data_IF_801019365653
#
_entry.id   IF_801019365653
#
_cell.length_a   1.000
_cell.length_b   1.000
_cell.length_c   1.000
_cell.angle_alpha   90.00
_cell.angle_beta   90.00
_cell.angle_gamma   90.00
#
_symmetry.space_group_name_H-M   'P 1'
#
loop_
_entity.id
_entity.type
_entity.pdbx_description
1 polymer ?
#
# COMPACT_ATOMS: atom_id res chain seq x y z
N UNK A 1 3.39 55.06 -7.50
CA UNK A 1 3.84 54.40 -7.65
C UNK A 1 4.53 53.17 -7.06
N UNK A 2 3.61 51.72 -6.76
CA UNK A 2 4.00 49.96 -6.73
C UNK A 2 4.77 50.40 -5.31
N UNK A 3 4.33 49.43 -4.52
CA UNK A 3 3.69 47.96 -4.80
C UNK A 3 3.44 47.19 -3.35
N UNK A 4 1.85 47.06 -3.40
CA UNK A 4 1.42 45.53 -1.83
C UNK A 4 1.53 44.58 -2.27
N UNK A 5 3.14 44.23 -1.15
CA UNK A 5 3.65 42.57 -1.18
C UNK A 5 2.53 41.94 -1.56
N UNK A 6 2.55 41.30 -2.68
CA UNK A 6 1.86 40.10 -2.82
C UNK A 6 2.75 38.77 -2.28
N UNK A 7 2.14 37.98 -1.44
CA UNK A 7 2.77 37.34 -0.82
C UNK A 7 2.73 36.28 -2.25
N UNK A 8 3.21 35.77 -3.00
CA UNK A 8 3.74 34.52 -3.66
C UNK A 8 3.86 33.53 -2.77
N UNK A 9 2.21 32.69 -3.13
CA UNK A 9 2.00 31.59 -2.69
C UNK A 9 2.91 30.48 -3.39
N UNK A 10 3.93 29.73 -2.98
CA UNK A 10 4.74 28.64 -3.64
C UNK A 10 3.75 27.60 -4.06
N UNK A 11 3.61 27.42 -4.91
CA UNK A 11 2.47 26.43 -5.92
C UNK A 11 3.96 25.65 -5.64
N UNK A 12 4.29 24.94 -5.33
CA UNK A 12 4.96 23.46 -5.65
C UNK A 12 4.17 22.84 -6.18
N UNK A 13 4.17 22.86 -7.92
CA UNK A 13 3.50 21.89 -8.99
C UNK A 13 4.09 20.67 -8.70
N UNK A 14 3.92 19.57 -8.03
CA UNK A 14 4.35 18.53 -8.04
C UNK A 14 3.90 17.85 -9.16
N UNK A 15 4.79 17.57 -10.08
CA UNK A 15 4.73 17.40 -11.55
C UNK A 15 3.77 15.65 -11.37
N UNK A 16 2.59 15.88 -11.68
CA UNK A 16 1.59 14.33 -12.17
C UNK A 16 2.67 13.91 -13.39
N UNK A 17 3.07 12.93 -13.73
CA UNK A 17 3.70 12.08 -14.35
C UNK A 17 2.40 11.11 -14.67
N UNK A 18 2.31 11.33 -16.43
CA UNK A 18 1.21 10.30 -16.39
C UNK A 18 1.87 9.63 -16.81
N UNK A 19 2.08 8.28 -16.59
CA UNK A 19 2.51 7.43 -16.96
C UNK A 19 1.69 6.46 -17.67
N UNK A 20 0.84 6.27 -18.70
CA UNK A 20 0.39 5.38 -18.88
C UNK A 20 1.30 4.75 -20.56
N UNK A 21 1.74 3.67 -20.07
CA UNK A 21 2.90 3.09 -21.00
C UNK A 21 3.25 1.58 -20.30
N UNK A 22 2.21 0.39 -20.54
CA UNK A 22 3.08 -0.95 -20.57
C UNK A 22 4.54 -1.22 -21.34
N UNK A 23 5.55 -0.92 -21.14
CA UNK A 23 6.60 -2.01 -21.72
C UNK A 23 7.68 -1.85 -21.09
N UNK A 24 8.35 -2.48 -19.92
CA UNK A 24 10.15 -2.54 -19.27
C UNK A 24 10.50 -1.37 -18.69
N UNK A 25 10.60 -1.94 -17.15
CA UNK A 25 11.44 -0.84 -15.91
C UNK A 25 10.36 0.54 -16.04
N UNK A 26 10.10 0.31 -14.68
CA UNK A 26 9.72 1.78 -14.13
C UNK A 26 8.15 1.59 -14.09
N UNK A 27 7.68 1.45 -13.58
CA UNK A 27 5.65 1.62 -13.54
C UNK A 27 5.27 1.43 -11.73
N UNK A 28 5.53 2.22 -11.41
CA UNK A 28 5.18 2.43 -9.46
C UNK A 28 5.78 3.22 -9.03
N UNK A 29 6.09 4.15 -8.79
CA UNK A 29 7.01 5.21 -7.94
C UNK A 29 6.22 5.16 -6.81
N UNK A 30 5.07 5.13 -6.57
CA UNK A 30 4.34 5.10 -5.80
C UNK A 30 3.86 4.17 -4.38
N UNK A 31 2.97 4.28 -3.31
CA UNK A 31 2.89 3.23 -2.38
C UNK A 31 1.39 2.19 -3.29
N UNK A 32 0.88 2.58 -4.23
CA UNK A 32 -0.20 1.86 -4.80
C UNK A 32 0.57 1.02 -5.85
N UNK A 33 1.64 1.49 -6.64
CA UNK A 33 2.34 1.14 -7.25
C UNK A 33 2.74 -0.49 -6.93
N UNK A 34 3.66 -0.35 -5.99
CA UNK A 34 4.32 -1.45 -4.94
C UNK A 34 3.28 -2.62 -4.76
N UNK A 35 2.43 -2.25 -4.25
CA UNK A 35 1.27 -2.92 -3.67
C UNK A 35 0.56 -4.13 -5.14
N UNK A 36 0.73 -3.15 -6.03
CA UNK A 36 0.07 -3.68 -7.70
C UNK A 36 0.73 -4.60 -8.49
N UNK A 37 2.04 -4.38 -7.74
CA UNK A 37 3.34 -4.97 -8.93
C UNK A 37 3.52 -6.05 -7.81
N UNK A 38 3.33 -6.20 -6.42
CA UNK A 38 3.32 -7.26 -5.41
C UNK A 38 2.42 -8.06 -5.92
N UNK A 39 0.65 -7.45 -5.77
CA UNK A 39 -0.30 -8.29 -6.05
C UNK A 39 -0.19 -9.18 -7.57
N UNK A 40 0.28 -8.58 -8.52
CA UNK A 40 0.85 -9.15 -9.90
C UNK A 40 1.38 -10.38 -10.03
N UNK A 41 2.84 -9.71 -9.10
CA UNK A 41 3.40 -10.95 -8.86
C UNK A 41 3.53 -12.22 -8.24
N UNK A 42 2.80 -11.95 -7.26
CA UNK A 42 1.92 -12.87 -6.59
C UNK A 42 0.74 -14.07 -7.02
N UNK A 43 -0.11 -13.34 -8.34
CA UNK A 43 -0.75 -13.53 -8.89
C UNK A 43 -0.09 -14.82 -9.97
N UNK A 44 1.06 -14.29 -10.31
CA UNK A 44 1.68 -14.98 -11.33
C UNK A 44 2.66 -16.21 -10.88
N UNK A 45 3.00 -15.89 -9.65
CA UNK A 45 3.50 -17.47 -8.98
C UNK A 45 5.14 -16.93 -9.28
N UNK A 46 5.51 -15.60 -9.45
CA UNK A 46 7.03 -15.42 -9.04
C UNK A 46 7.25 -14.34 -8.22
N UNK A 47 7.99 -15.55 -7.72
CA UNK A 47 8.72 -15.55 -6.70
C UNK A 47 9.56 -13.85 -6.18
N UNK A 48 10.65 -14.38 -7.89
CA UNK A 48 12.06 -13.11 -7.70
C UNK A 48 11.02 -11.65 -7.65
N UNK A 49 9.78 -11.31 -8.86
CA UNK A 49 9.26 -10.08 -8.72
C UNK A 49 8.79 -9.76 -7.67
N UNK A 50 7.63 -10.67 -6.45
CA UNK A 50 7.47 -10.48 -5.71
C UNK A 50 9.18 -9.68 -4.47
N UNK A 51 9.82 -10.16 -4.56
CA UNK A 51 10.88 -10.21 -3.81
C UNK A 51 11.31 -9.09 -3.93
N UNK A 52 11.60 -8.14 -5.32
CA UNK A 52 12.03 -6.89 -5.51
C UNK A 52 11.04 -5.62 -4.80
N UNK A 53 9.53 -6.07 -4.81
CA UNK A 53 9.22 -5.38 -4.27
C UNK A 53 8.50 -5.61 -2.88
N UNK A 54 9.05 -6.25 -2.36
CA UNK A 54 8.99 -6.86 -0.88
C UNK A 54 10.09 -6.26 0.07
N UNK A 55 9.74 -5.39 1.30
CA UNK A 55 10.56 -4.80 1.64
C UNK A 55 11.81 -6.04 2.58
N UNK A 56 13.03 -5.93 2.92
CA UNK A 56 14.13 -6.96 3.19
C UNK A 56 13.86 -7.25 4.50
N UNK A 57 12.94 -6.36 5.78
CA UNK A 57 12.58 -6.61 7.04
C UNK A 57 11.07 -7.23 6.54
N UNK A 58 10.34 -7.32 5.56
CA UNK A 58 9.27 -7.79 6.11
C UNK A 58 8.89 -9.50 6.58
N UNK A 59 8.26 -9.67 7.55
CA UNK A 59 8.49 -11.27 7.93
C UNK A 59 7.70 -12.42 6.84
N UNK A 60 7.62 -11.88 5.58
CA UNK A 60 7.76 -12.42 4.43
C UNK A 60 8.47 -12.67 3.23
N UNK A 61 9.69 -11.92 3.71
CA UNK A 61 10.80 -11.79 2.53
C UNK A 61 11.92 -13.06 3.43
N UNK A 62 12.74 -13.41 2.32
CA UNK A 62 12.48 -13.69 1.08
C UNK A 62 10.94 -14.66 0.70
N UNK A 63 10.56 -14.92 -0.13
CA UNK A 63 10.07 -15.77 -0.67
C UNK A 63 10.51 -16.75 -1.39
N UNK A 64 10.55 -18.06 -1.18
CA UNK A 64 10.63 -19.06 -2.61
C UNK A 64 9.54 -19.56 -3.61
N UNK A 65 10.16 -20.13 -4.63
CA UNK A 65 9.20 -20.19 -5.66
C UNK A 65 8.16 -21.45 -5.11
N UNK A 66 8.49 -22.36 -4.22
CA UNK A 66 7.89 -23.35 -3.43
C UNK A 66 6.72 -22.29 -2.77
N UNK A 67 7.06 -21.55 -2.20
CA UNK A 67 6.26 -20.75 -1.17
C UNK A 67 5.15 -19.95 -1.83
N UNK A 68 5.33 -19.36 -3.66
CA UNK A 68 4.58 -18.73 -4.16
C UNK A 68 3.48 -19.85 -5.13
N UNK A 69 2.28 -19.41 -5.40
CA UNK A 69 1.19 -20.47 -6.50
C UNK A 69 0.78 -19.71 -6.92
N UNK A 70 0.95 -19.71 -8.26
CA UNK A 70 -0.22 -18.96 -9.82
C UNK A 70 -1.51 -18.81 -9.23
N UNK A 71 -2.05 -17.75 -9.47
CA UNK A 71 -3.56 -17.64 -9.00
C UNK A 71 -4.66 -17.01 -9.87
N UNK A 72 -4.50 -18.36 -11.40
CA UNK A 72 -5.64 -17.97 -12.69
C UNK A 72 -6.58 -17.15 -12.06
N UNK A 73 -7.44 -17.04 -11.47
CA UNK A 73 -8.58 -16.03 -11.16
C UNK A 73 -8.58 -14.66 -10.35
N UNK A 74 -7.30 -14.57 -10.42
CA UNK A 74 -7.19 -13.09 -9.49
C UNK A 74 -6.85 -11.53 -10.37
N UNK A 75 -7.82 -10.83 -10.12
CA UNK A 75 -8.21 -9.59 -10.90
C UNK A 75 -8.29 -8.21 -9.91
N UNK A 76 -7.20 -7.44 -9.93
CA UNK A 76 -7.11 -6.30 -9.28
C UNK A 76 -8.82 -5.14 -10.16
N UNK A 77 -9.04 -4.44 -9.05
CA UNK A 77 -10.21 -3.61 -9.25
C UNK A 77 -10.64 -1.85 -9.14
N UNK A 78 -10.03 -2.24 -7.70
CA UNK A 78 -9.20 -1.09 -7.52
C UNK A 78 -7.59 -1.21 -6.72
N UNK A 79 -6.74 -0.17 -6.29
CA UNK A 79 -6.01 0.21 -5.99
C UNK A 79 -6.02 1.41 -4.83
N UNK A 80 -5.59 2.07 -3.84
CA UNK A 80 -6.00 3.32 -3.19
C UNK A 80 -5.05 3.36 -2.15
N UNK A 81 -4.25 4.33 -2.20
CA UNK A 81 -3.96 5.09 -0.94
C UNK A 81 -5.32 5.46 0.49
N UNK A 82 -4.98 5.10 1.33
CA UNK A 82 -6.20 5.34 2.85
C UNK A 82 -5.59 5.41 3.92
N UNK A 83 -6.23 6.18 5.18
CA UNK A 83 -5.77 6.07 6.15
C UNK A 83 -5.61 4.71 7.00
N UNK A 84 -5.15 4.92 7.98
CA UNK A 84 -5.01 3.52 8.91
C UNK A 84 -6.31 3.49 9.64
N UNK A 85 -7.26 4.75 9.52
CA UNK A 85 -8.99 4.66 10.20
C UNK A 85 -9.52 3.63 9.16
N UNK A 86 -9.30 4.12 8.20
CA UNK A 86 -10.19 2.99 6.70
C UNK A 86 -9.48 1.99 6.83
N UNK A 87 -8.29 1.73 6.81
CA UNK A 87 -8.11 -0.23 7.09
C UNK A 87 -9.07 -0.40 7.87
N UNK A 88 -9.15 -0.19 8.94
CA UNK A 88 -9.28 -0.87 10.69
C UNK A 88 -10.48 -0.64 10.07
N UNK A 89 -11.46 0.10 9.80
CA UNK A 89 -13.39 0.22 9.41
C UNK A 89 -13.51 -0.99 8.17
N UNK A 90 -12.56 -1.57 7.38
CA UNK A 90 -12.69 -2.19 5.62
C UNK A 90 -12.19 -3.63 6.62
N UNK A 91 -11.39 -3.36 8.10
CA UNK A 91 -11.46 -4.80 8.83
C UNK A 91 -12.46 -5.34 9.77
N UNK A 92 -12.96 -4.52 10.03
CA UNK A 92 -14.03 -4.26 11.17
C UNK A 92 -15.57 -5.00 10.34
N UNK A 93 -15.75 -4.54 8.99
CA UNK A 93 -16.97 -4.55 8.42
C UNK A 93 -16.66 -5.90 7.59
N UNK A 94 -15.46 -6.70 7.54
CA UNK A 94 -15.13 -8.01 7.75
C UNK A 94 -15.34 -9.41 8.14
N UNK A 95 -14.93 -8.69 9.58
CA UNK A 95 -14.78 -9.88 10.98
C UNK A 95 -15.93 -9.66 11.65
N UNK A 96 -16.35 -8.56 12.05
CA UNK A 96 -17.47 -7.89 12.30
C UNK A 96 -19.09 -8.70 12.38
N UNK A 97 -19.83 -9.30 13.34
CA UNK A 97 -21.34 -9.74 13.45
C UNK A 97 -22.33 -8.23 13.38
N UNK A 98 -21.56 -7.56 13.68
CA UNK A 98 -22.32 -6.25 13.98
C UNK A 98 -21.32 -4.53 13.79
N UNK A 99 -22.45 -3.77 13.61
CA UNK A 99 -21.45 -2.15 13.29
C UNK A 99 -20.56 -2.39 14.63
N UNK A 100 -19.25 -1.85 14.18
CA UNK A 100 -18.32 -1.56 15.08
C UNK A 100 -18.81 -0.34 16.02
N UNK A 101 -18.49 -0.01 16.96
CA UNK A 101 -18.52 1.41 18.04
C UNK A 101 -17.56 2.78 17.52
N UNK A 102 -18.10 3.93 17.51
CA UNK A 102 -16.66 4.92 17.18
C UNK A 102 -15.37 4.47 18.52
N UNK A 103 -15.54 4.20 19.68
CA UNK A 103 -15.04 4.02 20.61
C UNK A 103 -13.69 2.64 20.17
N UNK A 104 -14.39 1.90 19.27
CA UNK A 104 -13.80 0.41 18.89
C UNK A 104 -12.90 0.57 18.07
N UNK A 105 -13.40 1.28 17.05
CA UNK A 105 -12.37 1.80 15.67
C UNK A 105 -11.25 2.54 16.02
N UNK A 106 -11.53 3.74 17.13
CA UNK A 106 -10.61 4.32 17.46
C UNK A 106 -9.15 3.66 18.26
N UNK A 107 -9.83 2.55 19.05
CA UNK A 107 -8.59 2.08 19.74
C UNK A 107 -7.74 1.37 19.20
N UNK A 108 -8.86 0.71 17.83
CA UNK A 108 -7.72 -0.23 16.97
C UNK A 108 -6.97 0.60 16.48
N UNK A 109 -7.38 1.92 15.61
CA UNK A 109 -6.34 3.09 14.85
C UNK A 109 -5.50 3.11 15.37
N UNK A 110 -6.30 3.20 16.86
CA UNK A 110 -4.47 3.88 17.81
C UNK A 110 -3.57 2.99 18.57
N UNK A 111 -3.78 1.99 18.65
CA UNK A 111 -3.30 0.18 18.25
C UNK A 111 -2.15 -0.06 17.10
N UNK A 112 -2.79 -0.16 15.64
CA UNK A 112 -2.58 0.04 14.67
C UNK A 112 -1.15 0.84 14.27
N UNK A 113 -1.69 2.48 14.54
CA UNK A 113 -0.51 3.34 14.23
C UNK A 113 0.23 3.35 15.33
N UNK A 114 0.01 3.09 16.45
CA UNK A 114 1.88 2.77 17.55
C UNK A 114 2.34 1.38 16.91
N UNK A 115 1.98 -0.01 16.64
CA UNK A 115 2.39 -0.60 16.05
C UNK A 115 2.89 -0.40 15.00
N UNK A 116 2.90 0.33 14.04
CA UNK A 116 3.13 0.60 12.61
C UNK A 116 4.20 1.56 12.77
N UNK A 117 4.32 2.95 13.72
CA UNK A 117 5.59 3.64 14.37
C UNK A 117 6.52 2.53 14.87
N UNK A 118 6.52 1.76 16.17
CA UNK A 118 7.21 0.73 16.39
C UNK A 118 7.89 0.19 15.14
N UNK A 119 7.45 -0.65 14.16
CA UNK A 119 8.15 -1.19 13.22
C UNK A 119 8.80 -0.08 11.74
N UNK A 120 8.20 0.70 11.77
CA UNK A 120 8.96 1.87 11.06
C UNK A 120 10.25 2.80 11.85
N UNK A 121 10.18 2.84 12.91
CA UNK A 121 11.70 2.93 13.82
C UNK A 121 12.62 1.52 13.70
N UNK A 122 11.97 0.73 13.90
CA UNK A 122 13.42 -0.26 13.62
C UNK A 122 13.94 -0.67 12.26
N UNK A 123 12.97 -0.36 11.03
CA UNK A 123 13.22 -0.35 10.01
C UNK A 123 14.11 0.97 9.48
N UNK A 124 14.26 2.07 10.06
CA UNK A 124 14.57 3.28 9.62
C UNK A 124 14.43 4.03 8.62
N UNK A 125 12.76 3.51 8.46
CA UNK A 125 11.80 4.30 6.66
C UNK A 125 11.06 5.54 7.58
N UNK A 126 11.04 6.49 7.12
CA UNK A 126 10.36 7.63 7.73
C UNK A 126 9.45 7.86 7.14
N UNK A 127 9.04 7.18 5.82
CA UNK A 127 7.38 7.41 4.71
C UNK A 127 6.84 6.48 4.86
N UNK A 128 5.54 6.29 4.96
CA UNK A 128 4.46 4.87 5.34
C UNK A 128 3.30 5.47 4.56
N UNK A 129 2.63 4.57 3.55
CA UNK A 129 1.13 4.68 3.79
C UNK A 129 0.59 3.33 3.43
N UNK A 130 -0.89 3.25 3.94
CA UNK A 130 -1.62 2.58 3.41
C UNK A 130 -2.10 2.18 2.48
N UNK A 131 -2.54 0.76 1.71
CA UNK A 131 -3.06 0.60 0.51
C UNK A 131 -4.28 -0.35 0.61
N UNK A 132 -5.44 0.01 0.45
CA UNK A 132 -6.78 -1.10 -0.02
C UNK A 132 -6.23 -1.46 -1.52
N UNK A 133 -6.32 -2.76 -1.77
CA UNK A 133 -6.58 -3.30 -3.21
C UNK A 133 -7.88 -3.96 -3.07
N UNK A 134 -8.54 -3.60 -3.85
CA UNK A 134 -9.87 -4.36 -4.15
C UNK A 134 -9.76 -5.55 -4.99
N UNK A 135 -10.03 -6.77 -4.86
CA UNK A 135 -9.33 -7.81 -5.81
C UNK A 135 -10.30 -8.84 -5.92
N UNK A 136 -10.92 -9.15 -7.09
CA UNK A 136 -11.91 -10.01 -7.26
C UNK A 136 -11.27 -11.33 -8.01
N UNK A 137 -11.41 -12.34 -7.18
CA UNK A 137 -11.61 -13.56 -6.98
C UNK A 137 -12.29 -14.86 -7.05
N UNK A 138 -12.36 -15.78 -8.57
CA UNK A 138 -13.86 -16.65 -8.37
C UNK A 138 -15.38 -15.97 -8.15
N UNK A 139 -15.22 -14.39 -8.97
CA UNK A 139 -16.62 -14.03 -8.61
C UNK A 139 -16.59 -12.69 -7.27
N UNK A 140 -15.78 -13.20 -6.62
CA UNK A 140 -16.05 -12.79 -4.83
C UNK A 140 -15.17 -11.43 -4.74
N UNK A 141 -15.01 -10.63 -4.43
CA UNK A 141 -14.87 -9.45 -3.86
C UNK A 141 -14.13 -9.31 -2.51
N UNK A 142 -12.59 -9.29 -2.58
CA UNK A 142 -12.05 -8.82 -1.43
C UNK A 142 -11.52 -8.17 -1.38
N UNK A 143 -11.40 -7.01 -0.31
CA UNK A 143 -10.33 -6.15 0.28
C UNK A 143 -9.13 -6.13 0.84
N UNK A 144 -8.05 -5.92 0.52
CA UNK A 144 -6.91 -6.37 1.05
C UNK A 144 -5.90 -4.88 1.55
N UNK A 145 -5.83 -4.82 2.63
CA UNK A 145 -4.86 -3.71 3.12
C UNK A 145 -3.12 -4.28 2.69
N UNK A 146 -2.09 -3.24 2.18
CA UNK A 146 -1.05 -3.43 2.24
C UNK A 146 -0.37 -1.80 3.01
N UNK A 147 0.55 -2.32 3.89
CA UNK A 147 1.36 -1.64 4.54
C UNK A 147 1.96 -1.51 3.14
N UNK A 148 2.68 0.04 3.00
CA UNK A 148 3.37 0.41 2.15
C UNK A 148 5.10 1.38 2.90
N UNK A 149 5.92 1.00 2.79
CA UNK A 149 7.07 2.03 3.33
C UNK A 149 7.75 2.50 2.06
N UNK A 150 9.06 3.70 2.11
CA UNK A 150 9.43 4.22 1.27
C UNK A 150 11.47 3.70 2.14
N UNK A 151 12.04 3.38 0.90
CA UNK A 151 13.14 3.22 1.34
C UNK A 151 14.14 3.74 0.37
N UNK A 152 15.14 3.97 0.58
CA UNK A 152 16.21 4.77 -0.52
C UNK A 152 15.55 5.21 -1.96
N UNK A 153 14.24 6.11 -1.54
CA UNK A 153 13.40 6.32 -2.92
C UNK A 153 12.71 5.71 -3.12
N UNK A 154 12.57 4.71 -3.20
CA UNK A 154 11.38 3.69 -3.82
C UNK A 154 10.52 3.03 -2.99
N UNK A 155 9.41 2.45 -3.18
CA UNK A 155 7.97 1.78 -2.45
C UNK A 155 8.20 0.26 -2.39
N UNK A 156 8.08 -0.01 -1.33
CA UNK A 156 8.13 -1.44 -1.53
C UNK A 156 7.20 -1.69 0.04
N UNK A 157 6.38 -2.83 -0.34
CA UNK A 157 5.27 -3.61 0.82
C UNK A 157 6.52 -3.65 1.89
N UNK A 158 5.89 -3.81 2.98
CA UNK A 158 6.47 -4.35 4.12
C UNK A 158 5.26 -5.09 5.12
N UNK A 159 4.23 -5.10 4.52
CA UNK A 159 3.06 -6.26 5.18
C UNK A 159 2.09 -6.76 4.76
#
# INVERSE_FOLDING_TARGET
MKSRRQFLIGVTTAGTIAIAGCSGGGGGGGPEGAAEQYITASKNGDAEAINEVLHPESDRYPRSEENVKEKDSLTIKKVEQVSTRRVVESQLDQFADADPTEQEVEKVTNNLEQNVETRLNETGTDEHNWVLATIEQGGEKNTAPFLTVKDDGDWFVAL
#
